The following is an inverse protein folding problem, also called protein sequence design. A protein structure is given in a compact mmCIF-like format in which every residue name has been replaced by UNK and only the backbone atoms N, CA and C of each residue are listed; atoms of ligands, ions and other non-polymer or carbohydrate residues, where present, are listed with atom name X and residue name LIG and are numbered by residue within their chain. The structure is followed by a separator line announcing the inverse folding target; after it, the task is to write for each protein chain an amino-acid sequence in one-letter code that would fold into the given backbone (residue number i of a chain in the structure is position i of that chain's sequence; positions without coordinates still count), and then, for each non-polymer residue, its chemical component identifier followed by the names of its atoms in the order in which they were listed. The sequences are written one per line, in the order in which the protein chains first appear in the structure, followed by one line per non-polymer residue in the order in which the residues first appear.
data_IF_513473079796
#
_entry.id   IF_513473079796
#
_cell.length_a   1.000
_cell.length_b   1.000
_cell.length_c   1.000
_cell.angle_alpha   90.00
_cell.angle_beta   90.00
_cell.angle_gamma   90.00
#
_symmetry.space_group_name_H-M   'P 1'
#
loop_
_entity.id
_entity.type
_entity.pdbx_description
1 polymer ?
#
# COMPACT_ATOMS: atom_id res chain seq x y z
N UNK A 1 75.74 -27.73 -5.17
CA UNK A 1 74.51 -28.04 -4.51
C UNK A 1 73.96 -27.46 -3.75
N UNK A 2 73.48 -26.21 -3.74
CA UNK A 2 73.47 -25.62 -2.30
C UNK A 2 72.30 -24.51 -3.12
N UNK A 3 71.44 -23.74 -2.25
CA UNK A 3 70.61 -23.93 -1.43
C UNK A 3 69.56 -23.03 -1.44
N UNK A 4 68.80 -23.62 -0.57
CA UNK A 4 67.34 -23.25 0.31
C UNK A 4 66.80 -21.80 -0.14
N UNK A 5 65.53 -22.04 -1.00
CA UNK A 5 64.54 -20.59 -0.07
C UNK A 5 63.70 -20.87 0.41
N UNK A 6 63.63 -19.88 0.82
CA UNK A 6 62.54 -18.84 2.57
C UNK A 6 61.38 -18.01 1.66
N UNK A 7 60.21 -18.41 1.38
CA UNK A 7 59.16 -17.27 1.25
C UNK A 7 58.07 -17.29 2.11
N UNK A 8 58.21 -16.26 3.08
CA UNK A 8 57.39 -16.31 3.97
C UNK A 8 55.58 -15.83 3.28
N UNK A 9 55.17 -16.76 3.55
CA UNK A 9 53.70 -16.41 3.53
C UNK A 9 52.97 -15.81 4.75
N UNK A 10 52.49 -14.58 4.50
CA UNK A 10 51.77 -13.74 5.47
C UNK A 10 50.46 -13.84 5.18
N UNK A 11 49.32 -14.43 6.43
CA UNK A 11 48.27 -14.78 6.13
C UNK A 11 47.51 -13.07 6.66
N UNK A 12 47.22 -12.58 5.87
CA UNK A 12 46.17 -11.53 6.16
C UNK A 12 44.67 -11.97 6.28
N UNK A 13 43.68 -11.98 7.27
CA UNK A 13 43.08 -12.10 7.36
C UNK A 13 42.10 -10.83 6.92
N UNK A 14 41.64 -10.91 5.94
CA UNK A 14 40.84 -9.73 5.23
C UNK A 14 39.06 -10.02 5.66
N UNK A 15 38.69 -9.51 6.67
CA UNK A 15 36.68 -9.76 7.05
C UNK A 15 36.30 -8.77 5.89
N UNK A 16 35.81 -9.67 5.22
CA UNK A 16 34.87 -9.23 3.72
C UNK A 16 33.64 -9.01 4.79
N UNK A 17 33.21 -7.43 4.59
CA UNK A 17 32.13 -7.01 4.62
C UNK A 17 31.61 -7.35 3.78
N UNK A 18 30.39 -8.63 3.90
CA UNK A 18 29.44 -8.26 2.46
C UNK A 18 28.42 -7.12 2.34
N UNK A 19 28.34 -6.91 1.18
CA UNK A 19 27.14 -5.71 1.28
C UNK A 19 25.88 -6.23 1.54
N UNK A 20 25.16 -6.06 2.54
CA UNK A 20 23.60 -6.30 3.02
C UNK A 20 23.11 -6.26 1.65
N UNK A 21 22.37 -7.00 1.10
CA UNK A 21 21.81 -7.42 -0.20
C UNK A 21 20.55 -6.91 0.74
N UNK A 22 19.95 -5.48 0.48
CA UNK A 22 18.73 -5.05 0.39
C UNK A 22 17.99 -5.79 -0.71
N UNK A 23 17.16 -6.87 0.21
CA UNK A 23 15.68 -7.30 -0.76
C UNK A 23 15.18 -6.39 -1.60
N UNK A 24 14.85 -6.49 -2.76
CA UNK A 24 14.47 -5.45 -3.46
C UNK A 24 12.84 -5.88 -3.29
N UNK A 25 12.23 -4.94 -2.16
CA UNK A 25 11.01 -5.09 -1.91
C UNK A 25 10.59 -3.89 -3.30
N UNK A 26 9.44 -4.20 -3.82
CA UNK A 26 9.02 -3.44 -5.39
C UNK A 26 8.47 -2.25 -4.79
N UNK A 27 8.92 -0.93 -5.46
CA UNK A 27 8.38 0.55 -4.79
C UNK A 27 7.09 0.51 -4.65
N UNK A 28 6.82 1.08 -3.60
CA UNK A 28 5.38 1.22 -3.53
C UNK A 28 5.12 2.50 -3.45
N UNK A 29 3.99 2.82 -4.12
CA UNK A 29 3.66 4.60 -4.36
C UNK A 29 1.95 4.69 -4.19
N UNK A 30 1.99 6.30 -4.38
CA UNK A 30 0.52 6.70 -4.00
C UNK A 30 0.43 8.10 -4.79
N UNK A 31 -0.78 8.06 -5.74
CA UNK A 31 -0.80 9.49 -5.99
C UNK A 31 -2.94 9.94 -5.94
N UNK A 32 -2.80 10.68 -5.46
CA UNK A 32 -4.60 11.47 -5.02
C UNK A 32 -5.20 11.65 -7.08
N UNK A 33 -4.53 11.91 -7.96
CA UNK A 33 -4.78 12.58 -8.82
C UNK A 33 -3.69 12.23 -10.10
N UNK A 34 -3.85 12.07 -11.06
CA UNK A 34 -3.48 12.06 -12.69
C UNK A 34 -4.18 12.37 -14.16
N UNK A 35 -4.43 12.73 -14.72
CA UNK A 35 -4.48 13.02 -15.84
C UNK A 35 -3.78 13.53 -16.98
N UNK A 36 -4.29 12.69 -18.43
CA UNK A 36 -3.52 12.48 -19.28
C UNK A 36 -4.44 12.79 -20.67
N UNK A 37 -3.46 13.49 -21.95
CA UNK A 37 -4.44 13.93 -23.04
C UNK A 37 -4.25 15.22 -23.03
N UNK A 38 -5.50 15.69 -23.43
CA UNK A 38 -6.25 17.43 -23.31
C UNK A 38 -5.81 18.26 -22.07
N UNK A 39 -5.86 17.57 -21.35
CA UNK A 39 -6.04 18.45 -19.83
C UNK A 39 -4.68 17.63 -18.84
N UNK A 40 -3.42 17.94 -18.73
CA UNK A 40 -2.17 17.26 -18.12
C UNK A 40 -2.62 17.82 -16.62
N UNK A 41 -2.59 16.56 -15.95
CA UNK A 41 -2.08 16.77 -14.62
C UNK A 41 -0.93 15.41 -14.04
N UNK A 42 -0.29 16.13 -13.47
CA UNK A 42 0.76 15.34 -13.50
C UNK A 42 0.37 14.44 -11.72
N UNK A 43 1.10 13.89 -11.68
CA UNK A 43 0.66 12.46 -10.49
C UNK A 43 0.69 13.62 -9.14
N UNK A 44 -0.87 14.29 -8.38
CA UNK A 44 -0.57 14.92 -7.31
C UNK A 44 -1.29 14.35 -6.34
N UNK A 45 -0.94 15.00 -4.86
CA UNK A 45 0.24 14.79 -4.86
C UNK A 45 0.58 13.02 -4.80
N UNK A 46 1.84 12.77 -5.10
CA UNK A 46 2.61 12.13 -5.39
C UNK A 46 3.64 11.60 -4.41
N UNK A 47 3.43 10.33 -3.51
CA UNK A 47 4.15 9.33 -2.63
C UNK A 47 5.02 8.58 -3.61
N UNK A 48 6.12 7.79 -2.28
CA UNK A 48 6.89 6.50 -2.50
C UNK A 48 7.57 6.53 -1.83
N UNK A 49 7.77 4.84 -1.49
CA UNK A 49 8.65 4.22 -0.14
C UNK A 49 10.10 4.20 -0.41
N UNK A 50 10.87 4.96 -1.74
CA UNK A 50 12.58 4.86 -1.82
C UNK A 50 12.96 5.23 -0.77
N UNK A 51 12.87 6.58 -0.14
CA UNK A 51 13.49 7.07 1.04
C UNK A 51 12.16 6.64 2.56
N UNK A 52 11.91 5.86 2.45
CA UNK A 52 10.95 5.23 3.32
C UNK A 52 9.83 5.74 3.31
N UNK A 53 9.07 5.45 4.67
CA UNK A 53 7.23 5.77 4.49
C UNK A 53 7.37 7.30 4.65
N UNK A 54 6.37 7.72 3.37
CA UNK A 54 6.10 8.86 2.82
C UNK A 54 4.53 9.29 2.76
N UNK A 55 4.19 10.39 3.13
CA UNK A 55 2.87 11.27 3.25
C UNK A 55 3.08 12.12 2.56
N UNK A 56 2.04 12.77 1.75
CA UNK A 56 2.29 14.46 1.61
C UNK A 56 0.39 14.13 0.96
N UNK A 57 -0.05 15.31 1.50
CA UNK A 57 -1.28 16.46 1.26
C UNK A 57 -1.76 17.62 0.50
N UNK A 58 -2.66 17.51 -0.10
CA UNK A 58 -2.70 18.82 -0.88
C UNK A 58 -4.12 19.31 -0.55
N UNK A 59 -4.81 20.34 0.32
CA UNK A 59 -5.99 20.95 0.73
C UNK A 59 -7.18 21.29 -0.37
N UNK A 60 -6.16 21.98 -1.76
CA UNK A 60 -7.39 22.45 -2.80
C UNK A 60 -5.95 22.18 -3.50
N UNK A 61 -6.26 21.12 -5.01
CA UNK A 61 -6.03 21.54 -6.56
C UNK A 61 -6.98 21.90 -7.67
N UNK A 62 -7.17 23.41 -7.81
CA UNK A 62 -7.35 23.65 -8.79
C UNK A 62 -6.69 24.06 -10.47
N UNK A 63 -7.70 23.87 -11.01
CA UNK A 63 -7.24 23.47 -12.86
C UNK A 63 -7.50 24.96 -13.52
N UNK A 64 -6.48 25.63 -14.65
CA UNK A 64 -7.88 26.78 -15.10
C UNK A 64 -8.95 26.38 -16.22
N UNK A 65 -9.61 27.46 -15.95
CA UNK A 65 -11.46 27.16 -16.45
C UNK A 65 -12.23 26.33 -15.25
N UNK A 66 -11.96 26.31 -14.59
CA UNK A 66 -12.66 25.19 -13.17
C UNK A 66 -13.14 24.09 -13.88
N UNK A 67 -12.17 23.25 -14.72
CA UNK A 67 -12.02 21.99 -15.31
C UNK A 67 -11.97 20.88 -14.48
N UNK A 68 -11.91 22.01 -13.33
CA UNK A 68 -10.98 20.71 -11.85
C UNK A 68 -11.24 20.71 -10.77
N UNK A 69 -11.96 20.92 -9.96
CA UNK A 69 -11.78 21.40 -8.61
C UNK A 69 -11.69 20.04 -7.92
N UNK A 70 -10.70 19.91 -7.10
CA UNK A 70 -10.54 18.61 -6.01
C UNK A 70 -9.68 19.12 -4.92
N UNK A 71 -10.50 18.54 -3.56
CA UNK A 71 -9.61 18.83 -2.21
C UNK A 71 -9.51 17.70 -1.61
N UNK A 72 -8.72 18.28 -0.26
CA UNK A 72 -8.57 17.40 0.65
C UNK A 72 -7.26 16.05 0.05
N UNK A 73 -6.84 16.08 -0.70
CA UNK A 73 -5.87 15.10 -1.63
C UNK A 73 -4.96 14.58 -0.22
N UNK A 74 -4.51 13.54 -0.83
CA UNK A 74 -3.79 12.53 0.76
C UNK A 74 -3.10 11.40 -0.09
N UNK A 75 -1.95 11.45 -0.57
CA UNK A 75 -1.04 9.85 -0.79
C UNK A 75 -0.32 9.40 -0.08
N UNK A 76 -0.06 8.46 0.71
CA UNK A 76 0.51 7.86 1.42
C UNK A 76 0.89 6.36 0.64
N UNK A 77 2.86 6.13 1.20
CA UNK A 77 3.07 5.07 0.91
C UNK A 77 4.11 4.39 2.00
N UNK A 78 4.45 3.25 2.15
CA UNK A 78 5.32 2.30 3.01
C UNK A 78 5.58 1.30 2.50
N UNK A 79 6.55 0.64 3.59
CA UNK A 79 6.40 -1.06 3.50
C UNK A 79 5.36 -1.67 3.25
N UNK A 80 5.33 -2.42 2.45
CA UNK A 80 4.30 -3.38 1.54
C UNK A 80 2.78 -2.80 1.56
N UNK A 81 3.05 -1.20 1.69
CA UNK A 81 1.24 -0.01 2.11
C UNK A 81 1.19 0.66 0.86
N UNK A 82 0.33 1.03 0.04
CA UNK A 82 -0.37 2.73 -0.32
C UNK A 82 -1.96 3.20 0.29
N UNK A 83 -1.63 4.02 0.30
CA UNK A 83 -3.19 4.90 0.12
C UNK A 83 -3.14 6.14 -0.59
N UNK A 84 -3.82 6.13 -1.37
CA UNK A 84 -4.80 7.39 -1.74
C UNK A 84 -5.81 7.86 -1.08
N UNK A 85 -6.50 9.05 -1.36
CA UNK A 85 -7.79 9.84 -0.87
C UNK A 85 -7.75 10.77 -1.15
N UNK A 86 -8.55 11.59 -1.50
CA UNK A 86 -9.44 12.44 -1.85
C UNK A 86 -10.94 13.12 -1.58
N UNK A 87 -10.90 13.61 -1.01
CA UNK A 87 -12.30 14.99 -0.46
C UNK A 87 -12.87 15.95 -1.25
N UNK A 88 -14.44 15.64 -1.97
CA UNK A 88 -14.92 16.39 -2.65
C UNK A 88 -14.33 16.70 -4.22
N UNK A 89 -14.22 15.89 -5.21
CA UNK A 89 -13.88 16.07 -6.91
C UNK A 89 -15.28 16.73 -7.47
N UNK A 90 -14.79 17.37 -8.46
CA UNK A 90 -15.80 17.95 -9.71
C UNK A 90 -14.38 18.05 -10.50
N UNK A 91 -14.87 17.20 -11.83
CA UNK A 91 -14.75 17.03 -13.18
C UNK A 91 -15.86 17.55 -13.56
N UNK A 92 -15.28 19.44 -14.54
CA UNK A 92 -16.46 19.58 -15.51
C UNK A 92 -15.31 19.91 -17.18
N UNK A 93 -15.17 19.25 -17.98
CA UNK A 93 -14.80 19.12 -18.79
C UNK A 93 -15.90 19.53 -19.72
N UNK A 94 -16.87 20.14 -19.64
CA UNK A 94 -18.08 20.61 -20.55
C UNK A 94 -17.38 22.00 -21.29
N UNK A 95 -16.42 22.48 -20.56
CA UNK A 95 -16.05 23.89 -21.33
C UNK A 95 -14.96 23.86 -22.36
N UNK A 96 -14.24 22.41 -22.33
CA UNK A 96 -13.85 22.06 -23.22
C UNK A 96 -14.31 21.93 -24.48
N UNK A 97 -13.93 23.06 -25.82
CA UNK A 97 -15.15 22.84 -27.23
C UNK A 97 -14.84 22.23 -27.95
N UNK A 98 -13.24 21.28 -27.58
CA UNK A 98 -12.64 20.70 -28.71
C UNK A 98 -13.61 19.10 -28.43
N UNK A 99 -14.22 18.65 -27.22
CA UNK A 99 -14.80 17.52 -26.95
C UNK A 99 -16.45 17.85 -27.47
N UNK A 100 -16.97 19.21 -27.62
CA UNK A 100 -18.20 19.42 -28.29
C UNK A 100 -19.24 18.58 -27.31
N UNK A 101 -18.85 18.68 -25.69
CA UNK A 101 -19.89 18.05 -24.43
C UNK A 101 -20.72 19.22 -24.26
N UNK A 102 -21.98 18.65 -24.30
CA UNK A 102 -22.88 19.57 -24.08
C UNK A 102 -23.61 19.25 -22.91
N UNK A 103 -22.89 18.86 -21.52
CA UNK A 103 -22.91 18.06 -20.48
C UNK A 103 -24.16 19.66 -19.48
N UNK A 104 -25.07 18.86 -18.54
CA UNK A 104 -25.99 19.44 -18.12
C UNK A 104 -25.43 19.07 -16.53
N UNK A 105 -24.06 18.64 -16.40
CA UNK A 105 -23.86 18.20 -15.10
C UNK A 105 -21.87 18.10 -15.47
N UNK A 106 -21.25 18.24 -14.23
CA UNK A 106 -20.07 17.63 -14.42
C UNK A 106 -19.88 16.24 -15.13
N UNK A 107 -18.58 16.17 -15.52
CA UNK A 107 -18.65 14.96 -15.73
C UNK A 107 -18.43 13.63 -14.77
N UNK A 108 -17.48 13.99 -13.37
CA UNK A 108 -17.40 13.14 -12.49
C UNK A 108 -17.85 14.13 -11.25
N UNK A 109 -18.39 13.65 -10.40
CA UNK A 109 -18.77 14.09 -9.00
C UNK A 109 -18.36 13.04 -7.85
N UNK A 110 -17.71 13.45 -6.62
CA UNK A 110 -17.96 12.09 -5.84
C UNK A 110 -17.07 13.17 -4.42
N UNK A 111 -17.90 12.96 -3.28
CA UNK A 111 -17.55 13.11 -1.86
C UNK A 111 -16.25 12.74 -1.28
N UNK A 112 -15.87 11.43 -1.59
CA UNK A 112 -14.66 10.75 -1.23
C UNK A 112 -14.27 9.85 -2.22
N UNK A 113 -13.53 9.50 -1.86
CA UNK A 113 -12.05 8.32 -2.89
C UNK A 113 -11.36 7.83 -2.29
N UNK A 114 -11.06 6.72 -2.17
CA UNK A 114 -10.25 6.03 -1.91
C UNK A 114 -9.94 4.76 -2.62
N UNK A 115 -8.44 4.52 -2.60
CA UNK A 115 -7.65 3.19 -3.00
C UNK A 115 -6.56 3.11 -1.54
N UNK A 116 -6.70 1.50 -1.54
CA UNK A 116 -5.78 1.01 -0.81
C UNK A 116 -5.15 0.00 -1.16
N UNK A 117 -3.84 -0.02 -0.87
CA UNK A 117 -3.08 -1.74 -1.44
C UNK A 117 -2.32 -1.95 0.04
N UNK A 118 -2.36 -3.22 0.82
CA UNK A 118 -1.81 -3.41 1.66
C UNK A 118 -1.48 -5.38 1.44
N UNK A 119 -0.07 -5.16 1.26
CA UNK A 119 0.68 -6.23 1.02
C UNK A 119 0.14 -7.15 -0.46
N UNK A 120 0.27 -6.68 -1.08
CA UNK A 120 -0.73 -6.92 -2.87
C UNK A 120 -1.99 -6.98 -2.39
N UNK A 121 -2.97 -6.83 -1.58
CA UNK A 121 -4.25 -6.67 -1.72
C UNK A 121 -4.68 -5.24 -1.91
N UNK A 122 -5.58 -5.21 -2.99
CA UNK A 122 -6.43 -4.11 -3.58
C UNK A 122 -7.45 -4.08 -2.91
N UNK A 123 -7.94 -3.17 -2.90
CA UNK A 123 -9.56 -2.25 -2.78
C UNK A 123 -9.28 -1.03 -2.81
N UNK A 124 -10.78 -0.60 -3.25
CA UNK A 124 -11.19 0.94 -3.23
C UNK A 124 -12.37 1.40 -2.83
N UNK A 125 -12.77 2.37 -2.50
CA UNK A 125 -14.15 2.92 -2.21
C UNK A 125 -14.81 4.51 -2.97
N UNK A 126 -15.74 4.57 -2.89
CA UNK A 126 -16.34 5.90 -3.56
C UNK A 126 -17.77 6.05 -2.51
N UNK A 127 -17.71 7.28 -2.60
CA UNK A 127 -18.64 7.99 -1.86
C UNK A 127 -20.14 8.87 -2.39
N UNK A 128 -21.17 8.84 -2.48
CA UNK A 128 -21.52 9.85 -3.99
C UNK A 128 -21.36 10.25 -5.05
N UNK A 129 -20.16 9.02 -5.58
CA UNK A 129 -20.12 9.62 -6.86
C UNK A 129 -21.12 9.17 -7.73
N UNK A 130 -20.80 10.25 -9.41
CA UNK A 130 -21.44 9.82 -10.67
C UNK A 130 -20.85 10.72 -11.41
N UNK A 131 -20.93 9.65 -12.42
CA UNK A 131 -20.86 9.97 -13.96
C UNK A 131 -21.69 10.55 -15.19
N UNK A 132 -21.37 12.03 -15.28
CA UNK A 132 -22.58 12.52 -16.07
C UNK A 132 -24.20 12.67 -15.68
N UNK A 133 -24.33 12.67 -14.25
CA UNK A 133 -25.30 12.46 -13.61
C UNK A 133 -25.64 11.25 -13.17
N UNK A 134 -24.92 10.37 -13.97
CA UNK A 134 -25.43 8.49 -13.52
C UNK A 134 -24.55 8.14 -12.08
N UNK A 135 -25.63 8.00 -11.38
CA UNK A 135 -24.85 7.40 -9.78
C UNK A 135 -24.03 6.35 -9.69
N UNK A 136 -23.20 6.00 -9.82
CA UNK A 136 -21.92 5.29 -9.41
C UNK A 136 -22.25 3.95 -8.47
N UNK A 137 -21.88 2.71 -8.44
CA UNK A 137 -22.24 1.73 -7.12
C UNK A 137 -21.14 2.17 -6.45
N UNK A 138 -21.28 2.23 -4.93
CA UNK A 138 -20.14 2.20 -3.72
C UNK A 138 -19.24 0.74 -3.50
N UNK A 139 -19.86 0.07 -3.88
CA UNK A 139 -19.28 -1.53 -3.94
C UNK A 139 -19.19 -2.10 -4.91
N UNK A 140 -18.72 -1.53 -5.93
CA UNK A 140 -18.38 -2.37 -7.09
C UNK A 140 -17.17 -3.33 -7.13
N UNK A 141 -17.17 -4.50 -7.91
CA UNK A 141 -15.81 -5.49 -7.65
C UNK A 141 -14.93 -4.96 -8.45
N UNK A 142 -14.10 -5.68 -8.52
CA UNK A 142 -12.45 -5.79 -9.20
C UNK A 142 -13.01 -4.63 -10.64
N UNK A 143 -12.21 -3.83 -11.65
CA UNK A 143 -12.30 -3.65 -12.78
C UNK A 143 -13.51 -3.63 -13.04
N UNK A 144 -14.51 -3.06 -12.28
CA UNK A 144 -16.13 -2.88 -13.30
C UNK A 144 -16.44 -1.70 -14.03
N UNK A 145 -16.34 -1.68 -15.30
CA UNK A 145 -16.38 -1.00 -16.36
C UNK A 145 -18.42 -0.46 -16.15
N UNK A 146 -18.78 1.16 -16.61
CA UNK A 146 -19.20 1.52 -16.53
C UNK A 146 -19.38 2.72 -17.83
N UNK A 147 -20.14 2.32 -18.83
CA UNK A 147 -20.28 2.72 -20.59
C UNK A 147 -20.91 4.24 -20.13
N UNK A 148 -20.85 5.43 -20.65
CA UNK A 148 -22.00 6.82 -20.84
C UNK A 148 -21.62 6.45 -22.34
N UNK A 149 -22.85 6.21 -23.03
CA UNK A 149 -22.63 6.42 -24.31
C UNK A 149 -22.46 7.73 -25.26
N UNK A 150 -21.31 7.37 -26.17
CA UNK A 150 -20.97 8.80 -26.32
C UNK A 150 -20.35 9.49 -26.09
N UNK A 151 -20.00 9.25 -24.58
CA UNK A 151 -18.90 10.42 -24.12
C UNK A 151 -17.85 9.61 -22.93
N UNK A 152 -18.03 8.63 -22.23
CA UNK A 152 -16.87 8.35 -21.81
C UNK A 152 -17.01 6.32 -21.15
N UNK A 153 -15.83 6.00 -21.09
CA UNK A 153 -16.08 5.03 -20.16
C UNK A 153 -15.24 5.00 -18.99
N UNK A 154 -16.24 4.78 -17.67
CA UNK A 154 -15.14 4.34 -16.31
C UNK A 154 -14.90 3.34 -15.43
N UNK A 155 -14.10 3.14 -15.38
CA UNK A 155 -13.49 1.88 -14.70
C UNK A 155 -13.43 1.87 -13.39
N UNK A 156 -14.35 1.36 -11.91
CA UNK A 156 -14.39 1.55 -10.73
C UNK A 156 -13.51 0.51 -10.35
N UNK A 157 -12.50 0.44 -9.23
CA UNK A 157 -11.94 -0.63 -8.56
C UNK A 157 -10.69 -1.24 -9.99
N UNK A 158 -10.20 -0.25 -10.82
CA UNK A 158 -9.36 -0.77 -11.38
C UNK A 158 -7.78 -1.48 -10.93
N UNK A 159 -8.04 -2.46 -11.29
CA UNK A 159 -6.50 -3.10 -10.70
C UNK A 159 -5.84 -3.83 -11.43
N UNK A 160 -4.74 -3.77 -11.61
CA UNK A 160 -3.66 -4.12 -12.48
C UNK A 160 -2.36 -4.74 -11.33
N UNK A 161 -1.73 -6.21 -12.13
CA UNK A 161 -0.99 -6.74 -11.68
C UNK A 161 0.38 -6.11 -12.63
N UNK A 162 1.62 -5.52 -12.34
CA UNK A 162 2.51 -5.22 -12.74
C UNK A 162 3.40 -6.18 -13.05
N UNK A 163 4.39 -5.52 -13.82
CA UNK A 163 5.19 -6.89 -14.52
C UNK A 163 6.43 -7.40 -13.20
N UNK A 164 6.60 -6.01 -12.30
CA UNK A 164 7.34 -6.67 -11.24
C UNK A 164 6.61 -7.26 -9.72
N UNK A 165 5.20 -7.64 -10.34
CA UNK A 165 4.60 -8.36 -9.11
C UNK A 165 4.36 -7.41 -8.35
N UNK A 166 4.06 -6.08 -8.35
CA UNK A 166 3.19 -5.41 -7.50
C UNK A 166 2.08 -5.51 -8.17
N UNK A 167 1.25 -4.85 -7.28
CA UNK A 167 -0.64 -4.57 -7.38
C UNK A 167 -0.82 -2.97 -7.39
N UNK A 168 -1.65 -2.48 -8.32
CA UNK A 168 -2.04 -1.20 -8.66
C UNK A 168 -3.33 -0.97 -8.89
N UNK A 169 -3.97 -0.43 -7.74
CA UNK A 169 -5.29 0.25 -7.48
C UNK A 169 -5.89 1.16 -8.10
N UNK A 170 -6.72 1.48 -8.76
CA UNK A 170 -7.20 3.05 -9.14
C UNK A 170 -8.88 2.88 -8.74
N UNK A 171 -8.97 3.90 -7.74
CA UNK A 171 -10.35 3.73 -7.32
C UNK A 171 -11.19 4.34 -8.48
N UNK A 172 -11.19 5.26 -9.22
CA UNK A 172 -12.11 5.79 -10.42
C UNK A 172 -11.06 6.28 -11.25
N UNK A 173 -10.96 5.33 -12.46
CA UNK A 173 -10.34 5.60 -13.53
C UNK A 173 -11.00 5.98 -14.85
N UNK A 174 -11.64 7.04 -15.51
CA UNK A 174 -12.37 7.90 -16.45
C UNK A 174 -11.46 7.86 -18.05
N UNK A 175 -12.05 6.94 -18.78
CA UNK A 175 -11.64 7.58 -20.01
C UNK A 175 -12.41 8.08 -21.16
N UNK A 176 -12.26 9.34 -21.44
CA UNK A 176 -13.08 10.30 -22.64
C UNK A 176 -12.70 10.41 -23.66
N UNK A 177 -13.68 9.44 -24.47
CA UNK A 177 -13.57 9.37 -26.01
C UNK A 177 -11.98 8.74 -26.95
N UNK A 178 -11.53 8.36 -25.85
CA UNK A 178 -10.08 7.98 -25.51
C UNK A 178 -8.95 8.81 -26.03
N UNK A 179 -9.37 10.07 -25.49
CA UNK A 179 -8.58 11.46 -25.86
C UNK A 179 -8.41 11.84 -24.40
N UNK A 180 -8.89 11.31 -23.29
CA UNK A 180 -8.65 11.86 -22.17
C UNK A 180 -8.38 11.15 -21.05
N UNK A 181 -7.72 10.56 -20.20
CA UNK A 181 -7.69 9.77 -19.47
C UNK A 181 -7.44 11.00 -17.99
N UNK A 182 -8.39 10.03 -16.86
CA UNK A 182 -7.92 10.67 -15.55
C UNK A 182 -7.92 9.74 -14.42
N UNK A 183 -7.05 9.63 -14.02
CA UNK A 183 -7.18 8.26 -12.61
C UNK A 183 -7.39 9.05 -11.21
N UNK A 184 -7.94 8.77 -10.29
CA UNK A 184 -8.43 9.16 -8.74
C UNK A 184 -8.35 8.54 -8.15
N UNK A 185 -7.19 8.44 -7.32
CA UNK A 185 -6.67 7.89 -6.10
C UNK A 185 -6.60 6.77 -6.25
N UNK A 186 -5.13 6.76 -6.53
CA UNK A 186 -4.17 5.19 -7.27
C UNK A 186 -3.48 4.80 -6.02
N UNK A 187 -3.16 3.97 -6.07
CA UNK A 187 -2.22 3.33 -5.03
C UNK A 187 -1.30 1.90 -5.36
N UNK A 188 -0.09 1.44 -5.27
CA UNK A 188 0.60 0.88 -5.88
C UNK A 188 1.11 0.02 -4.67
N UNK A 189 1.31 -1.38 -4.24
CA UNK A 189 1.97 -1.95 -3.47
C UNK A 189 2.51 -3.25 -4.12
N UNK A 190 3.72 -3.45 -3.34
CA UNK A 190 4.54 -4.84 -3.63
C UNK A 190 3.85 -5.84 -2.51
N UNK A 191 4.23 -7.27 -2.99
CA UNK A 191 3.43 -7.99 -1.88
C UNK A 191 4.81 -7.99 -1.00
N UNK A 192 5.30 -7.62 0.16
CA UNK A 192 5.74 -7.98 1.29
C UNK A 192 6.57 -9.27 1.17
N UNK A 193 8.14 -8.87 0.72
CA UNK A 193 8.95 -9.90 0.62
C UNK A 193 8.27 -11.18 1.64
N UNK A 194 7.86 -12.71 1.33
CA UNK A 194 7.97 -13.53 2.53
C UNK A 194 9.56 -13.75 2.80
N UNK A 195 9.97 -13.18 4.48
CA UNK A 195 10.95 -12.80 4.47
C UNK A 195 11.26 -14.55 5.15
N UNK A 196 11.52 -15.10 3.93
CA UNK A 196 12.67 -16.49 4.20
C UNK A 196 13.51 -16.51 5.00
N UNK A 197 13.12 -15.80 6.38
CA UNK A 197 14.40 -15.72 6.84
C UNK A 197 14.94 -16.89 7.11
N UNK A 198 16.10 -17.21 6.52
CA UNK A 198 16.84 -18.46 7.31
C UNK A 198 16.94 -18.62 8.38
N UNK A 199 15.94 -19.97 8.54
CA UNK A 199 15.58 -19.95 10.21
C UNK A 199 17.12 -20.74 10.21
N UNK A 200 17.71 -20.00 11.82
CA UNK A 200 19.13 -19.88 11.61
C UNK A 200 19.50 -21.49 11.84
N UNK A 201 20.46 -22.17 10.71
CA UNK A 201 20.30 -23.56 10.72
C UNK A 201 20.88 -23.75 11.86
N UNK A 202 20.26 -24.80 12.60
CA UNK A 202 20.29 -25.77 14.33
C UNK A 202 21.43 -25.25 14.61
N UNK A 203 21.78 -24.76 15.93
CA UNK A 203 22.47 -24.37 17.00
C UNK A 203 23.41 -25.82 17.12
N UNK A 204 24.89 -25.25 16.68
CA UNK A 204 26.24 -26.42 16.66
C UNK A 204 25.41 -27.52 18.15
N UNK A 205 25.15 -28.60 17.96
CA UNK A 205 25.15 -29.74 19.03
C UNK A 205 26.47 -29.92 19.67
N UNK A 206 26.98 -29.04 20.72
CA UNK A 206 28.38 -29.12 21.53
C UNK A 206 27.67 -29.73 22.86
N UNK A 207 27.45 -30.97 22.78
CA UNK A 207 28.38 -31.77 23.91
C UNK A 207 27.94 -32.24 24.99
N UNK A 208 28.30 -33.20 25.56
CA UNK A 208 28.48 -34.07 26.72
C UNK A 208 27.56 -35.52 27.11
N UNK A 209 27.98 -36.36 26.82
CA UNK A 209 27.12 -37.11 27.61
C UNK A 209 26.75 -37.36 28.92
N UNK A 210 25.76 -37.69 29.95
CA UNK A 210 26.10 -38.46 31.45
C UNK A 210 25.28 -39.43 31.14
N UNK A 211 25.69 -40.30 32.53
CA UNK A 211 25.49 -41.66 32.39
C UNK A 211 24.31 -42.00 33.27
N UNK A 212 24.00 -43.01 32.84
CA UNK A 212 22.63 -43.84 32.93
C UNK A 212 22.08 -44.12 34.80
N UNK A 213 21.32 -43.85 34.51
CA UNK A 213 20.51 -44.55 36.31
C UNK A 213 19.52 -45.43 35.77
N UNK A 214 19.22 -46.35 36.48
CA UNK A 214 18.11 -47.60 36.66
C UNK A 214 17.13 -47.80 37.71
N UNK A 215 15.94 -48.68 37.29
CA UNK A 215 14.95 -48.85 38.20
C UNK A 215 13.62 -48.13 37.71
N UNK A 216 12.60 -49.22 37.05
CA UNK A 216 11.71 -49.34 38.18
C UNK A 216 10.37 -48.60 38.52
N UNK A 217 9.33 -48.38 37.97
CA UNK A 217 8.63 -49.64 38.69
C UNK A 217 7.05 -49.79 37.70
N UNK A 218 5.99 -50.63 37.64
CA UNK A 218 4.81 -50.55 37.09
C UNK A 218 3.74 -49.86 38.15
N UNK A 219 2.58 -49.01 37.57
CA UNK A 219 1.67 -48.80 38.67
C UNK A 219 0.07 -47.73 37.81
N UNK A 220 -0.27 -48.65 37.34
CA UNK A 220 -1.99 -47.56 37.16
C UNK A 220 -2.12 -46.82 37.85
N UNK A 221 -2.53 -45.77 37.99
CA UNK A 221 -3.52 -45.07 38.56
C UNK A 221 -5.15 -43.88 37.81
N UNK A 222 -5.63 -44.37 37.99
CA UNK A 222 -6.92 -43.88 37.34
C UNK A 222 -7.58 -42.72 38.44
N UNK A 223 -7.71 -41.74 38.03
CA UNK A 223 -8.25 -40.41 38.78
C UNK A 223 -8.82 -39.14 38.47
N UNK A 224 -9.77 -38.72 38.07
CA UNK A 224 -10.62 -37.38 38.22
C UNK A 224 -10.24 -36.36 38.88
N UNK A 225 -10.12 -35.09 38.26
CA UNK A 225 -11.19 -33.95 39.02
C UNK A 225 -10.04 -32.66 39.12
N UNK A 226 -11.45 -31.57 38.30
CA UNK A 226 -11.37 -30.21 38.41
C UNK A 226 -9.93 -29.27 38.46
N UNK A 227 -10.10 -28.12 37.24
CA UNK A 227 -9.57 -27.24 37.85
C UNK A 227 -9.34 -26.31 36.74
N UNK A 228 -9.80 -25.20 36.03
CA UNK A 228 -8.98 -24.15 35.90
C UNK A 228 -8.77 -23.49 34.38
N UNK A 229 -9.32 -22.77 34.36
CA UNK A 229 -9.26 -21.21 33.31
C UNK A 229 -8.40 -21.10 32.99
N UNK A 230 -8.36 -20.71 31.61
CA UNK A 230 -7.32 -20.23 30.79
C UNK A 230 -7.19 -19.44 29.50
N UNK A 231 -8.31 -19.16 28.90
CA UNK A 231 -8.42 -18.57 27.95
C UNK A 231 -7.62 -16.98 28.07
N UNK A 232 -6.73 -16.92 27.28
CA UNK A 232 -5.79 -15.36 27.09
C UNK A 232 -5.61 -14.90 25.67
N UNK A 233 -7.60 -14.30 25.68
CA UNK A 233 -7.54 -13.36 24.90
C UNK A 233 -6.73 -12.48 25.06
N UNK A 234 -5.64 -11.89 23.59
CA UNK A 234 -4.61 -11.14 23.52
C UNK A 234 -5.27 -9.77 23.68
N UNK A 235 -5.61 -8.89 24.52
CA UNK A 235 -5.93 -7.83 24.79
C UNK A 235 -4.73 -6.73 24.54
N UNK A 236 -4.80 -5.88 23.61
CA UNK A 236 -3.74 -4.98 23.36
C UNK A 236 -4.12 -4.01 24.62
N UNK A 237 -2.85 -3.63 24.58
CA UNK A 237 -3.16 -2.60 26.02
C UNK A 237 -3.82 -0.98 25.52
N UNK A 238 -4.97 -0.66 26.61
CA UNK A 238 -5.62 0.34 25.98
C UNK A 238 -5.10 1.87 26.81
N UNK A 239 -4.84 2.73 25.63
CA UNK A 239 -4.55 4.06 25.34
C UNK A 239 -4.72 4.52 26.43
N UNK A 240 -3.51 5.02 27.68
CA UNK A 240 -4.31 5.80 28.74
C UNK A 240 -3.96 7.50 27.71
N UNK A 241 -5.43 8.64 28.08
CA UNK A 241 -5.57 9.72 27.50
C UNK A 241 -4.44 10.52 28.72
N UNK A 242 -3.37 10.97 27.69
CA UNK A 242 -2.73 12.32 28.32
C UNK A 242 -3.23 13.51 28.27
N UNK A 243 -3.44 13.69 29.98
CA UNK A 243 -4.01 15.17 30.03
C UNK A 243 -3.96 16.71 29.48
N UNK A 244 -4.18 16.67 28.65
CA UNK A 244 -3.97 18.20 27.60
C UNK A 244 -3.95 18.99 28.65
N UNK A 245 -2.33 19.94 29.04
CA UNK A 245 -2.14 21.09 29.90
C UNK A 245 -2.45 22.43 28.71
N UNK A 246 -3.26 22.51 28.59
CA UNK A 246 -3.63 23.91 28.06
C UNK A 246 -3.95 24.75 28.68
N UNK A 247 -2.86 25.92 29.19
CA UNK A 247 -3.51 26.83 29.62
C UNK A 247 -4.29 28.06 28.46
N UNK A 248 -4.97 28.01 28.58
CA UNK A 248 -5.86 29.46 27.98
C UNK A 248 -6.09 30.67 28.85
N UNK A 249 -4.77 31.47 28.79
CA UNK A 249 -5.18 32.68 28.99
C UNK A 249 -6.28 33.22 28.60
N UNK A 250 -6.95 34.09 29.28
CA UNK A 250 -7.65 34.89 28.69
C UNK A 250 -7.42 36.26 28.61
#
# INVERSE_FOLDING_TARGET
MAGVGALSAVLTAGVLIAPAASATGGENSAFAIAADGLLKVAKTPFVDDTNGASEESVAHLDVPENLLDVRALNARAGDGYAKASIADVRVDISALPDLGLNLAKPLVAAEAIEASCDNGVASSSVAAASVAGIALDVTAPANTAVEVPGLASVTLNKQVTNEDGSTTVTALSVEVNNLQTLDLASATCSKAGDDDGEEPTTPPTDDNGDDGDNGGDHGDDNGSDDGGSGSQSGHAPTPTPVKAHLDVTG
#
